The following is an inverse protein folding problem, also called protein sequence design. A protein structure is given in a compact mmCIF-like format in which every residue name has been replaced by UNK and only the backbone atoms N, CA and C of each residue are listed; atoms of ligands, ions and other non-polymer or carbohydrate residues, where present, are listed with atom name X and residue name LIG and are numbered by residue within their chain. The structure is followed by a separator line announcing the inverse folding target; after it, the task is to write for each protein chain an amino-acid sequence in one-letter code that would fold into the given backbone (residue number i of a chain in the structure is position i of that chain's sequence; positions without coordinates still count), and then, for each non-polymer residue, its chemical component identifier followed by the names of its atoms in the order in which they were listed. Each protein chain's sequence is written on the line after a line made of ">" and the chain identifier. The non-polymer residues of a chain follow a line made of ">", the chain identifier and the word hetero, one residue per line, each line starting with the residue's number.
data_IF_989116348211
#
_entry.id   IF_989116348211
#
_cell.length_a   1.000
_cell.length_b   1.000
_cell.length_c   1.000
_cell.angle_alpha   90.00
_cell.angle_beta   90.00
_cell.angle_gamma   90.00
#
_symmetry.space_group_name_H-M   'P 1'
#
loop_
_entity.id
_entity.type
_entity.pdbx_description
1 polymer ?
#
# COMPACT_ATOMS: atom_id res chain seq x y z
N UNK A 1 1.68 -10.77 -10.29
CA UNK A 1 0.51 -11.40 -9.91
C UNK A 1 -0.14 -10.13 -8.67
N UNK A 2 -1.17 -10.04 -8.88
CA UNK A 2 -2.03 -9.38 -8.02
C UNK A 2 -2.41 -10.15 -6.55
N UNK A 3 -3.02 -10.21 -5.38
CA UNK A 3 -2.95 -11.00 -4.50
C UNK A 3 -4.91 -11.34 -4.49
N UNK A 4 -4.89 -12.16 -4.36
CA UNK A 4 -6.35 -12.68 -4.26
C UNK A 4 -7.28 -12.47 -2.83
N UNK A 5 -6.74 -12.18 -1.94
CA UNK A 5 -7.49 -11.41 -0.32
C UNK A 5 -7.10 -10.61 0.28
N UNK A 6 -7.16 -9.17 -0.62
CA UNK A 6 -6.74 -8.02 -0.41
C UNK A 6 -6.74 -6.82 0.77
N UNK A 7 -7.96 -7.67 1.31
CA UNK A 7 -8.84 -7.09 2.51
C UNK A 7 -8.00 -7.92 3.67
N UNK A 8 -7.38 -9.12 3.35
CA UNK A 8 -6.66 -10.16 4.46
C UNK A 8 -5.48 -9.39 4.52
N UNK A 9 -4.62 -8.77 3.62
CA UNK A 9 -3.20 -8.30 3.74
C UNK A 9 -3.19 -6.86 3.96
N UNK A 10 -4.38 -6.34 4.04
CA UNK A 10 -4.79 -4.66 5.09
C UNK A 10 -4.82 -4.65 6.35
N UNK A 11 -5.78 -5.93 6.91
CA UNK A 11 -5.79 -6.11 8.12
C UNK A 11 -4.14 -6.55 8.47
N UNK A 12 -3.54 -7.21 7.84
CA UNK A 12 -2.12 -7.83 8.35
C UNK A 12 -1.49 -6.78 8.62
N UNK A 13 -1.57 -5.47 7.42
CA UNK A 13 -1.16 -4.51 7.04
C UNK A 13 -1.15 -3.62 8.60
N UNK A 14 -2.21 -3.76 9.24
CA UNK A 14 -2.43 -2.56 10.49
C UNK A 14 -1.44 -3.02 11.97
N UNK A 15 -0.66 -4.16 11.49
CA UNK A 15 -0.18 -4.97 12.75
C UNK A 15 1.32 -4.41 12.30
N UNK A 16 1.46 -3.85 11.52
CA UNK A 16 3.16 -3.91 10.75
C UNK A 16 3.30 -2.68 11.17
N UNK A 17 4.74 -2.15 12.07
CA UNK A 17 5.31 -0.82 12.09
C UNK A 17 5.98 -0.65 10.77
N UNK A 18 5.56 0.52 9.96
CA UNK A 18 6.04 1.07 9.39
C UNK A 18 6.56 2.44 9.72
N UNK A 19 8.05 2.56 9.48
CA UNK A 19 9.16 4.55 9.78
C UNK A 19 9.06 4.86 8.40
N UNK A 20 8.55 6.09 8.36
CA UNK A 20 9.35 6.59 7.08
C UNK A 20 10.28 7.52 7.35
N UNK A 21 11.15 7.12 6.58
CA UNK A 21 12.83 7.49 6.64
C UNK A 21 12.91 8.61 5.56
N UNK A 22 12.39 8.85 4.36
CA UNK A 22 12.41 9.88 3.30
C UNK A 22 10.70 9.98 2.59
N UNK A 23 10.57 10.96 2.05
CA UNK A 23 9.73 11.60 1.37
C UNK A 23 8.91 10.34 0.29
N UNK A 24 10.04 9.21 -0.09
CA UNK A 24 9.86 7.93 -0.80
C UNK A 24 9.75 6.73 0.26
N UNK A 25 10.66 6.77 0.51
CA UNK A 25 10.80 5.42 1.07
C UNK A 25 10.51 5.25 2.84
N UNK A 26 10.26 4.35 2.90
CA UNK A 26 9.40 3.53 4.17
C UNK A 26 9.72 2.21 4.65
N UNK A 27 10.49 1.96 5.83
CA UNK A 27 10.84 0.52 6.34
C UNK A 27 9.67 -0.06 7.12
N UNK A 28 9.14 -1.36 6.71
CA UNK A 28 8.37 -1.86 7.45
C UNK A 28 8.89 -2.94 8.03
N UNK A 29 8.58 -3.01 9.32
CA UNK A 29 9.16 -4.65 9.96
C UNK A 29 8.03 -5.44 10.15
N UNK A 30 8.38 -6.28 10.34
CA UNK A 30 7.53 -7.36 10.57
C UNK A 30 7.06 -7.38 12.51
N UNK A 31 5.97 -7.54 12.94
CA UNK A 31 5.75 -7.77 14.56
C UNK A 31 6.55 -9.12 14.81
N UNK A 32 6.39 -10.06 14.01
CA UNK A 32 7.07 -11.59 14.45
C UNK A 32 8.19 -11.50 14.43
N UNK A 33 9.27 -10.64 13.86
CA UNK A 33 10.31 -10.71 13.28
C UNK A 33 11.04 -9.84 13.12
N UNK A 34 11.69 -9.00 14.02
CA UNK A 34 12.47 -7.04 14.12
C UNK A 34 13.79 -7.67 13.19
N UNK A 35 14.02 -8.69 12.72
CA UNK A 35 15.21 -8.37 11.71
C UNK A 35 14.78 -8.46 10.52
N UNK A 36 13.99 -9.01 10.00
CA UNK A 36 13.44 -8.77 9.03
C UNK A 36 12.71 -7.68 8.77
N UNK A 37 13.27 -6.74 8.39
CA UNK A 37 12.88 -5.06 7.99
C UNK A 37 13.18 -5.10 6.46
N UNK A 38 11.91 -4.57 5.51
CA UNK A 38 11.44 -5.19 4.59
C UNK A 38 11.46 -3.61 4.28
N UNK A 39 12.17 -2.63 2.75
CA UNK A 39 12.06 -1.48 2.33
C UNK A 39 11.69 -1.12 1.33
N UNK A 40 10.53 -0.68 1.50
CA UNK A 40 9.59 -0.06 0.47
C UNK A 40 9.62 1.21 0.00
N UNK A 41 9.68 1.50 -1.33
CA UNK A 41 9.70 2.72 -1.83
C UNK A 41 8.15 2.96 -2.43
N UNK A 42 7.96 4.20 -3.23
CA UNK A 42 6.30 4.52 -3.37
C UNK A 42 6.92 6.06 -4.09
N UNK A 43 6.43 6.14 -5.27
CA UNK A 43 6.17 7.10 -6.59
C UNK A 43 4.81 7.59 -6.76
N UNK A 44 4.35 8.44 -6.67
CA UNK A 44 3.50 9.31 -6.64
C UNK A 44 3.27 9.61 -8.10
N UNK A 45 2.58 9.02 -9.70
CA UNK A 45 2.44 9.65 -10.71
C UNK A 45 1.42 10.96 -10.85
N UNK A 46 1.37 11.44 -11.98
CA UNK A 46 0.01 12.69 -12.24
C UNK A 46 -1.24 11.88 -12.35
N UNK A 47 -1.34 11.19 -12.50
CA UNK A 47 -2.34 10.36 -13.04
C UNK A 47 -3.51 9.79 -11.85
N UNK A 48 -3.03 10.25 -10.63
CA UNK A 48 -3.09 9.55 -9.44
C UNK A 48 -3.27 8.31 -9.43
N UNK A 49 -2.05 7.43 -9.99
CA UNK A 49 -1.77 6.43 -10.10
C UNK A 49 -0.20 6.66 -9.21
N UNK A 50 -0.22 5.41 -8.50
CA UNK A 50 0.67 5.06 -7.47
C UNK A 50 1.68 3.79 -7.92
N UNK A 51 3.07 4.05 -7.63
CA UNK A 51 4.03 2.65 -8.12
C UNK A 51 4.79 2.76 -6.64
N UNK A 52 4.55 1.10 -6.21
CA UNK A 52 5.85 0.77 -5.07
C UNK A 52 6.45 -0.17 -5.39
N UNK A 53 8.02 -0.10 -5.12
CA UNK A 53 8.83 -1.70 -5.02
C UNK A 53 9.06 -2.04 -3.28
N UNK A 54 9.27 -3.43 -2.89
CA UNK A 54 9.05 -3.82 -1.73
C UNK A 54 10.09 -4.76 -1.82
N UNK A 55 10.81 -4.89 -0.97
CA UNK A 55 12.07 -5.92 -1.14
C UNK A 55 12.03 -7.05 -0.43
N UNK A 56 10.70 -7.76 -0.14
CA UNK A 56 9.89 -9.01 0.22
C UNK A 56 10.18 -9.66 -0.76
N UNK A 57 10.06 -11.16 -0.36
CA UNK A 57 9.81 -12.24 -1.64
C UNK A 57 8.85 -12.18 -3.13
N UNK A 58 7.41 -11.84 -2.11
CA UNK A 58 6.60 -11.58 -3.22
C UNK A 58 6.68 -10.38 -4.34
N UNK A 59 7.18 -9.53 -3.68
CA UNK A 59 7.46 -8.37 -4.33
C UNK A 59 8.48 -8.40 -5.73
N UNK A 60 9.92 -9.20 -4.80
CA UNK A 60 11.27 -9.50 -5.89
C UNK A 60 10.35 -10.32 -7.08
N UNK A 61 9.86 -11.54 -6.74
CA UNK A 61 9.03 -12.22 -7.52
C UNK A 61 7.56 -11.60 -8.92
N UNK A 62 8.30 -10.36 -8.70
CA UNK A 62 7.05 -9.11 -9.90
C UNK A 62 5.20 -9.32 -9.22
N UNK A 63 5.22 -9.63 -7.98
CA UNK A 63 3.90 -9.62 -7.34
C UNK A 63 3.68 -8.56 -6.95
N UNK A 64 2.35 -7.84 -6.90
CA UNK A 64 2.22 -6.52 -6.28
C UNK A 64 1.27 -6.46 -5.15
N UNK A 65 1.65 -5.02 -4.12
CA UNK A 65 0.39 -4.93 -2.83
C UNK A 65 0.49 -5.86 -1.97
N UNK A 66 1.85 -6.38 -1.74
CA UNK A 66 2.07 -7.28 -0.56
C UNK A 66 1.67 -6.43 0.91
N UNK A 67 1.58 -6.84 2.17
CA UNK A 67 0.97 -6.27 3.30
C UNK A 67 1.54 -5.21 3.79
N UNK A 68 3.48 -5.29 3.59
CA UNK A 68 4.21 -4.22 3.36
C UNK A 68 4.04 -2.98 2.74
N UNK A 69 3.96 -2.95 1.33
CA UNK A 69 3.52 -1.86 0.74
C UNK A 69 2.21 -0.97 1.26
N UNK A 70 1.01 -2.27 1.53
CA UNK A 70 0.25 -1.20 2.20
C UNK A 70 0.27 -0.93 3.43
N UNK A 71 1.00 -1.43 4.35
CA UNK A 71 1.40 -0.48 5.43
C UNK A 71 2.40 0.85 5.30
N UNK A 72 2.94 0.90 4.19
CA UNK A 72 4.07 1.73 4.27
C UNK A 72 3.39 2.95 3.51
N UNK A 73 2.14 2.69 2.29
CA UNK A 73 0.88 3.58 2.12
C UNK A 73 -0.26 4.38 3.20
N UNK A 74 0.00 3.21 4.36
CA UNK A 74 -1.37 3.47 4.96
C UNK A 74 -0.33 4.97 5.89
N UNK A 75 0.66 4.42 6.38
CA UNK A 75 1.80 5.31 7.11
C UNK A 75 2.19 7.05 6.61
N UNK A 76 2.44 6.39 5.45
CA UNK A 76 2.71 8.25 4.41
C UNK A 76 1.10 8.45 4.33
N UNK A 77 0.13 7.83 4.19
CA UNK A 77 -1.45 8.90 3.72
C UNK A 77 -1.73 9.35 5.24
N UNK A 78 -1.50 8.33 6.67
CA UNK A 78 -1.45 8.92 8.13
C UNK A 78 -0.87 10.70 8.74
N UNK A 79 0.28 10.36 7.58
CA UNK A 79 0.97 11.62 8.19
C UNK A 79 0.10 12.74 7.74
N UNK A 80 -0.52 13.01 6.67
CA UNK A 80 -1.09 14.01 6.23
C UNK A 80 -2.37 13.88 6.36
N UNK A 81 -3.05 13.16 7.66
CA UNK A 81 -3.87 13.17 8.11
C UNK A 81 -5.12 12.48 7.25
N UNK A 82 -4.60 11.14 6.77
CA UNK A 82 -5.63 10.37 5.49
C UNK A 82 -5.73 9.17 5.63
N UNK A 83 -6.84 8.14 6.17
CA UNK A 83 -6.57 6.61 6.25
C UNK A 83 -6.64 6.07 4.49
N UNK A 84 -6.27 4.95 4.42
CA UNK A 84 -6.03 4.11 3.08
C UNK A 84 -7.43 2.91 3.36
N UNK A 85 -7.71 2.46 2.01
CA UNK A 85 -8.90 1.14 1.73
C UNK A 85 -8.54 0.53 0.60
N UNK A 86 -7.96 -0.40 0.51
CA UNK A 86 -7.24 -1.60 -0.74
C UNK A 86 -8.89 -1.72 -1.21
N UNK A 87 -9.11 -1.64 -2.55
CA UNK A 87 -10.09 -2.66 -3.65
C UNK A 87 -9.23 -3.66 -4.48
N UNK A 88 -9.61 -4.42 -5.15
CA UNK A 88 -9.28 -5.58 -6.23
C UNK A 88 -9.86 -5.00 -7.51
N UNK A 89 -11.18 -4.25 -7.27
CA UNK A 89 -12.33 -4.02 -8.46
C UNK A 89 -12.13 -2.26 -8.14
N UNK A 90 -12.26 -1.68 -9.17
CA UNK A 90 -12.53 -0.51 -9.45
C UNK A 90 -13.83 -0.30 -9.38
N UNK A 91 -14.96 -0.97 -9.16
CA UNK A 91 -16.33 -0.69 -9.13
C UNK A 91 -16.63 -0.76 -7.75
N UNK A 92 -16.16 -1.45 -6.57
CA UNK A 92 -16.42 -1.36 -5.43
C UNK A 92 -15.30 -0.03 -5.13
N UNK A 93 -14.23 0.36 -5.52
CA UNK A 93 -13.58 1.60 -4.95
C UNK A 93 -14.61 2.72 -5.33
N UNK A 94 -15.02 2.48 -6.37
CA UNK A 94 -15.89 4.10 -6.80
C UNK A 94 -17.11 3.84 -6.17
N UNK A 95 -17.58 3.05 -5.43
CA UNK A 95 -18.59 3.03 -4.38
C UNK A 95 -18.43 3.35 -3.51
N UNK A 96 -17.21 3.98 -2.63
CA UNK A 96 -16.83 4.74 -1.65
C UNK A 96 -16.66 6.36 -1.78
N UNK A 97 -16.96 6.72 -2.95
CA UNK A 97 -17.23 8.21 -3.23
C UNK A 97 -16.16 8.92 -2.66
N UNK A 98 -14.90 8.71 -2.22
CA UNK A 98 -13.61 8.73 -1.73
C UNK A 98 -12.64 9.05 -3.09
N UNK A 99 -11.88 10.07 -2.85
CA UNK A 99 -10.45 10.27 -4.05
C UNK A 99 -10.00 9.00 -4.27
N UNK A 100 -9.62 8.69 -5.24
CA UNK A 100 -8.91 7.17 -5.51
C UNK A 100 -8.17 7.43 -6.52
N UNK A 101 -6.82 6.50 -5.98
CA UNK A 101 -5.87 6.11 -6.64
C UNK A 101 -5.60 4.59 -7.00
N UNK A 102 -4.86 4.17 -8.56
CA UNK A 102 -4.28 3.35 -8.62
C UNK A 102 -2.83 2.74 -8.17
N UNK A 103 -2.92 1.85 -7.56
CA UNK A 103 -1.50 1.47 -7.19
C UNK A 103 -0.99 -0.03 -8.48
N UNK A 104 -0.48 1.43 -9.59
CA UNK A 104 0.31 0.22 -10.51
C UNK A 104 1.09 -0.73 -10.77
N UNK A 105 0.80 -2.12 -11.00
CA UNK A 105 1.65 -3.23 -10.92
C UNK A 105 2.72 -3.60 -12.18
N UNK A 106 3.61 -4.63 -12.60
CA UNK A 106 4.36 -4.90 -13.67
C UNK A 106 2.83 -5.41 -14.76
N UNK A 107 2.11 -5.11 -15.30
CA UNK A 107 1.40 -5.06 -16.47
C UNK A 107 0.04 -4.35 -16.13
N UNK A 108 -0.98 -4.98 -16.69
CA UNK A 108 -2.29 -4.31 -16.73
C UNK A 108 -2.93 -4.43 -15.05
N UNK A 109 -2.14 -5.30 -14.20
CA UNK A 109 -3.16 -5.55 -12.81
C UNK A 109 -2.30 -4.50 -11.93
N UNK A 110 -3.55 -4.10 -11.09
CA UNK A 110 -3.43 -3.29 -10.05
C UNK A 110 -4.11 -3.21 -8.84
N UNK A 111 -4.20 -2.45 -8.09
CA UNK A 111 -5.15 -2.36 -6.84
C UNK A 111 -5.49 -1.14 -6.49
N UNK A 112 -6.91 -0.88 -6.76
CA UNK A 112 -7.38 0.24 -6.39
C UNK A 112 -7.31 0.92 -4.90
N UNK A 113 -6.92 1.92 -4.58
CA UNK A 113 -6.93 2.47 -3.13
C UNK A 113 -8.28 3.96 -3.42
N UNK A 114 -8.80 4.06 -1.87
CA UNK A 114 -9.28 5.02 -1.99
C UNK A 114 -8.98 5.27 -0.26
N UNK A 115 -9.27 7.09 -1.11
CA UNK A 115 -8.21 7.77 0.59
C UNK A 115 -9.06 8.62 1.23
N UNK A 116 -9.88 8.56 2.26
CA UNK A 116 -10.45 9.46 3.37
C UNK A 116 -9.87 10.47 3.91
N UNK A 117 -10.40 11.42 4.66
CA UNK A 117 -9.99 12.28 5.45
C UNK A 117 -10.26 11.55 6.83
N UNK A 118 -9.55 11.74 7.90
CA UNK A 118 -9.50 10.70 8.96
C UNK A 118 -9.45 12.28 10.03
N UNK A 119 -10.76 12.01 11.12
CA UNK A 119 -10.74 12.45 12.06
C UNK A 119 -9.88 13.11 12.83
N UNK A 120 -9.00 13.84 13.18
CA UNK A 120 -8.41 14.34 14.04
C UNK A 120 -8.73 14.44 15.45
#
# INVERSE_FOLDING_TARGET
>A
MRPTHIKRLQEQAKDLRARIISHDTVIVQSVSNAVANHVVTVEFGEDNTVRARCTCPWAINGSIGCSHVLAALDALASKKGRALSFWLSDEEAKRQKHRRFFLKGNGKDGIWITSRSEPQ
#
